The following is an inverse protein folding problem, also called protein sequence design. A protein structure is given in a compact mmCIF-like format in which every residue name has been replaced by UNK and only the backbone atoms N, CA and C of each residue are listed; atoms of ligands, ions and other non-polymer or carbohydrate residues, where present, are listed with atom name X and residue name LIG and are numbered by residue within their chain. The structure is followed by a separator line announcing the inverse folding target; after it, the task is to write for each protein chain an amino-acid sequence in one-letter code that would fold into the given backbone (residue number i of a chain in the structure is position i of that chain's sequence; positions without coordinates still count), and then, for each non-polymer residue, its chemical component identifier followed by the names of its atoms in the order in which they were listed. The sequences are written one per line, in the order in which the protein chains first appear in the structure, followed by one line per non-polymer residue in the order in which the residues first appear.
data_IF_164957938028
#
_entry.id   IF_164957938028
#
_cell.length_a   1.000
_cell.length_b   1.000
_cell.length_c   1.000
_cell.angle_alpha   90.00
_cell.angle_beta   90.00
_cell.angle_gamma   90.00
#
_symmetry.space_group_name_H-M   'P 1'
#
loop_
_entity.id
_entity.type
_entity.pdbx_description
1 polymer ?
#
# COMPACT_ATOMS: atom_id res chain seq x y z
N UNK A 1 -3.19 -18.46 20.71
CA UNK A 1 -3.49 -16.99 20.16
C UNK A 1 -2.19 -16.38 19.81
N UNK A 2 -1.31 -16.60 18.29
CA UNK A 2 -0.38 -15.82 17.58
C UNK A 2 -1.29 -15.24 16.75
N UNK A 3 -2.15 -14.21 16.64
CA UNK A 3 -2.46 -13.85 15.83
C UNK A 3 -1.40 -12.87 15.03
N UNK A 4 -1.00 -12.97 13.89
CA UNK A 4 0.29 -12.29 13.35
C UNK A 4 -0.30 -11.48 12.32
N UNK A 5 -0.40 -10.43 12.71
CA UNK A 5 -0.17 -9.60 11.63
C UNK A 5 -0.80 -9.41 10.75
N UNK A 6 -2.25 -9.44 9.84
CA UNK A 6 -2.60 -9.45 8.91
C UNK A 6 -2.64 -7.42 9.50
N UNK A 7 -2.20 -6.63 8.96
CA UNK A 7 -2.79 -5.05 8.90
C UNK A 7 -3.06 -5.26 7.48
N UNK A 8 -4.62 -5.46 6.96
CA UNK A 8 -5.04 -4.33 6.44
C UNK A 8 -5.44 -3.16 6.37
N UNK A 9 -4.82 -2.70 6.87
CA UNK A 9 -5.20 -0.80 7.08
C UNK A 9 -4.01 -0.32 7.08
N UNK A 10 -3.65 0.83 6.48
CA UNK A 10 -2.71 1.83 6.15
C UNK A 10 -3.32 3.37 7.50
N UNK A 11 -2.41 3.87 7.57
CA UNK A 11 -2.49 5.33 8.74
C UNK A 11 -2.44 6.27 8.14
N UNK A 12 -2.40 7.23 7.02
CA UNK A 12 -1.33 8.49 6.46
C UNK A 12 -2.45 9.43 6.63
N UNK A 13 -1.76 10.67 7.18
CA UNK A 13 -2.08 12.34 6.98
C UNK A 13 -3.99 12.21 8.09
N UNK A 14 -4.02 11.74 9.21
CA UNK A 14 -5.13 11.34 10.28
C UNK A 14 -6.18 10.55 9.39
N UNK A 15 -6.08 10.10 8.38
CA UNK A 15 -6.77 8.92 7.73
C UNK A 15 -6.60 7.62 8.31
N UNK A 16 -7.48 6.30 8.03
CA UNK A 16 -7.26 4.92 8.66
C UNK A 16 -8.04 4.80 6.40
N UNK A 17 -7.31 3.71 6.36
CA UNK A 17 -7.99 3.71 4.89
C UNK A 17 -7.64 2.08 5.18
N UNK A 18 -8.61 1.21 4.57
CA UNK A 18 -8.35 -0.12 4.45
C UNK A 18 -9.22 -0.81 2.98
N UNK A 19 -8.97 -1.99 2.58
CA UNK A 19 -9.51 -2.67 1.22
C UNK A 19 -11.14 -2.87 1.67
N UNK A 20 -12.11 -3.07 1.04
CA UNK A 20 -13.53 -3.84 0.84
C UNK A 20 -13.64 -4.21 -0.67
N UNK A 21 -13.97 -5.33 -0.46
CA UNK A 21 -14.38 -6.36 -1.76
C UNK A 21 -14.60 -7.39 -1.83
N UNK A 22 -14.76 -8.11 -2.51
CA UNK A 22 -15.11 -9.54 -2.83
C UNK A 22 -13.89 -10.73 -2.60
N UNK A 23 -14.24 -11.78 -2.24
CA UNK A 23 -12.42 -12.53 -2.06
C UNK A 23 -12.75 -13.36 -3.53
N UNK A 24 -13.46 -13.18 -4.33
CA UNK A 24 -13.16 -13.43 -5.85
C UNK A 24 -12.94 -12.18 -6.87
N UNK A 25 -11.69 -12.29 -7.44
CA UNK A 25 -11.24 -11.67 -8.14
C UNK A 25 -12.64 -10.72 -8.84
N UNK A 26 -12.59 -9.47 -8.85
CA UNK A 26 -13.43 -8.71 -9.60
C UNK A 26 -12.77 -6.97 -8.77
N UNK A 27 -12.61 -6.58 -10.14
CA UNK A 27 -11.64 -5.22 -9.85
C UNK A 27 -12.70 -4.46 -9.70
N UNK A 28 -13.57 -4.27 -10.59
CA UNK A 28 -14.99 -3.50 -10.26
C UNK A 28 -15.67 -3.29 -9.05
N UNK A 29 -15.67 -4.39 -7.97
CA UNK A 29 -15.68 -4.90 -6.63
C UNK A 29 -14.49 -4.60 -5.44
N UNK A 30 -13.65 -3.98 -6.06
CA UNK A 30 -12.80 -3.52 -4.93
C UNK A 30 -12.53 -1.87 -4.52
N UNK A 31 -13.03 -1.33 -3.66
CA UNK A 31 -12.81 0.12 -2.96
C UNK A 31 -11.72 0.48 -2.21
N UNK A 32 -11.39 1.47 -2.16
CA UNK A 32 -10.88 1.98 -0.86
C UNK A 32 -11.50 2.43 0.09
N UNK A 33 -11.39 2.03 1.29
CA UNK A 33 -12.37 2.49 2.47
C UNK A 33 -11.63 3.92 3.25
N UNK A 34 -11.67 5.14 3.19
CA UNK A 34 -11.22 5.95 4.88
C UNK A 34 -12.08 6.40 5.60
N UNK A 35 -11.63 6.62 6.90
CA UNK A 35 -12.17 7.15 7.64
C UNK A 35 -11.09 8.21 8.30
N UNK A 36 -11.38 9.41 7.89
CA UNK A 36 -10.90 10.85 8.51
C UNK A 36 -11.37 11.10 9.97
N UNK A 37 -10.15 10.88 11.31
CA UNK A 37 -10.10 10.90 12.25
C UNK A 37 -10.18 12.10 12.78
N UNK A 38 -10.13 13.29 11.92
CA UNK A 38 -10.25 14.92 12.24
C UNK A 38 -11.68 15.13 12.10
N UNK A 39 -12.82 14.53 11.03
CA UNK A 39 -13.95 14.99 10.79
C UNK A 39 -14.66 13.86 11.02
N UNK A 40 -14.34 12.79 11.41
CA UNK A 40 -15.24 11.42 11.91
C UNK A 40 -15.42 11.24 10.72
N UNK A 41 -15.91 11.28 9.53
CA UNK A 41 -16.18 11.00 8.39
C UNK A 41 -15.82 9.97 7.45
N UNK A 42 -16.23 9.59 7.24
CA UNK A 42 -15.95 8.17 5.79
C UNK A 42 -16.09 8.43 4.44
N UNK A 43 -15.09 8.04 3.62
CA UNK A 43 -14.60 8.39 1.97
C UNK A 43 -14.67 7.47 1.69
N UNK A 44 -14.61 7.29 -0.01
CA UNK A 44 -14.38 6.36 -0.87
C UNK A 44 -12.94 6.90 -1.65
N UNK A 45 -11.87 6.18 -1.58
CA UNK A 45 -11.25 6.40 -2.64
C UNK A 45 -11.08 4.99 -3.96
N UNK A 46 -10.42 6.16 -5.00
CA UNK A 46 -10.13 5.23 -6.58
C UNK A 46 -9.59 4.21 -6.04
N UNK A 47 -9.74 2.95 -6.41
CA UNK A 47 -8.88 1.76 -6.80
C UNK A 47 -8.27 2.43 -7.88
N UNK A 48 -6.81 1.55 -7.84
CA UNK A 48 -5.72 1.86 -9.33
C UNK A 48 -6.44 1.05 -10.36
N UNK A 49 -7.77 0.23 -11.16
CA UNK A 49 -8.13 -0.86 -11.46
C UNK A 49 -7.46 -0.70 -12.91
N UNK A 50 -6.89 0.06 -13.08
CA UNK A 50 -5.77 -0.03 -14.31
C UNK A 50 -4.81 -1.00 -14.45
N UNK A 51 -4.25 -0.94 -13.38
CA UNK A 51 -3.15 -0.79 -12.82
C UNK A 51 -2.62 -2.14 -11.95
N UNK A 52 -3.86 -2.88 -11.34
CA UNK A 52 -3.54 -4.00 -10.51
C UNK A 52 -4.85 -5.01 -10.92
N UNK A 53 -4.65 -6.69 -11.16
CA UNK A 53 -5.56 -7.50 -11.96
C UNK A 53 -6.13 -8.03 -10.70
N UNK A 54 -5.36 -8.42 -9.46
CA UNK A 54 -5.28 -9.14 -7.92
C UNK A 54 -6.54 -8.79 -7.47
N UNK A 55 -7.21 -10.15 -6.57
CA UNK A 55 -8.14 -10.09 -5.82
C UNK A 55 -7.38 -8.99 -4.13
N UNK A 56 -8.74 -8.80 -3.51
CA UNK A 56 -7.98 -7.95 -2.30
C UNK A 56 -7.11 -8.88 -1.44
N UNK A 57 -7.00 -10.03 -1.16
CA UNK A 57 -6.34 -10.88 -0.19
C UNK A 57 -4.97 -11.09 -0.87
N UNK A 58 -4.89 -10.70 -2.22
CA UNK A 58 -3.30 -10.44 -2.92
C UNK A 58 -2.95 -9.04 -3.20
N UNK A 59 -3.62 -8.19 -2.42
CA UNK A 59 -3.12 -6.64 -2.04
C UNK A 59 -3.09 -6.12 -0.74
N UNK A 60 -2.03 -5.21 -0.42
CA UNK A 60 -1.92 -4.80 1.04
C UNK A 60 -1.99 -3.20 0.93
N UNK A 61 -2.52 -2.47 1.99
CA UNK A 61 -2.45 -0.99 1.89
C UNK A 61 -1.01 -0.68 3.15
N UNK A 62 -0.41 -0.02 2.87
CA UNK A 62 0.58 0.45 3.27
C UNK A 62 1.16 2.16 2.97
N UNK A 63 1.66 2.21 4.06
CA UNK A 63 2.33 3.78 4.45
C UNK A 63 3.49 3.64 3.88
N UNK A 64 4.11 4.55 2.82
CA UNK A 64 5.25 4.51 2.74
C UNK A 64 5.36 6.24 2.35
N UNK A 65 6.79 6.46 3.34
CA UNK A 65 7.10 7.81 2.68
C UNK A 65 6.02 9.07 3.18
N UNK A 66 5.21 8.92 4.31
CA UNK A 66 3.60 9.76 4.60
C UNK A 66 2.71 9.58 3.43
N UNK A 67 2.60 8.38 2.84
CA UNK A 67 1.98 8.05 1.19
C UNK A 67 0.94 7.19 1.29
N UNK A 68 -0.20 7.25 1.26
CA UNK A 68 -1.31 5.43 1.19
C UNK A 68 -0.54 4.79 -0.39
N UNK A 69 0.13 3.64 -0.05
CA UNK A 69 0.40 2.32 -0.98
C UNK A 69 0.12 1.42 -1.26
N UNK A 70 -0.42 1.29 -2.55
CA UNK A 70 -0.82 -0.46 -2.58
C UNK A 70 0.13 -1.14 -3.14
N UNK A 71 0.33 -2.26 -2.73
CA UNK A 71 1.81 -3.32 -2.90
C UNK A 71 0.71 -4.67 -3.26
N UNK A 72 1.26 -5.13 -4.23
CA UNK A 72 1.13 -7.00 -4.60
C UNK A 72 1.54 -7.34 -3.09
N UNK A 73 0.76 -8.53 -2.87
CA UNK A 73 1.26 -9.51 -1.98
C UNK A 73 1.09 -10.72 -2.61
N UNK A 74 2.09 -11.16 -2.93
CA UNK A 74 2.45 -12.41 -4.07
C UNK A 74 3.10 -13.72 -3.77
N UNK A 75 2.41 -14.39 -3.53
CA UNK A 75 3.06 -15.85 -3.38
C UNK A 75 3.63 -16.05 -4.88
N UNK A 76 4.84 -16.38 -4.74
CA UNK A 76 5.21 -16.61 -6.05
C UNK A 76 5.99 -16.06 -7.76
N UNK A 77 5.47 -14.57 -7.23
CA UNK A 77 5.90 -13.42 -8.15
C UNK A 77 7.28 -12.90 -8.01
N UNK A 78 8.04 -12.88 -9.02
CA UNK A 78 10.07 -12.10 -8.77
C UNK A 78 9.76 -10.58 -8.67
N UNK A 79 8.03 -10.12 -9.02
CA UNK A 79 8.58 -8.31 -8.57
C UNK A 79 6.87 -8.08 -8.01
N UNK A 80 7.51 -7.47 -6.72
CA UNK A 80 6.26 -6.40 -6.24
C UNK A 80 6.27 -5.28 -6.82
N UNK A 81 5.60 -4.72 -7.13
CA UNK A 81 4.83 -3.24 -7.61
C UNK A 81 4.30 -2.43 -6.04
N UNK A 82 4.66 -0.86 -6.40
CA UNK A 82 3.73 -0.20 -5.66
C UNK A 82 3.37 1.18 -6.33
N UNK A 83 2.00 0.97 -5.88
CA UNK A 83 1.39 2.18 -6.56
C UNK A 83 1.16 2.89 -5.46
N UNK A 84 1.40 4.13 -5.31
CA UNK A 84 1.52 5.45 -4.52
C UNK A 84 0.45 6.23 -5.01
N UNK A 85 -0.31 6.80 -4.14
CA UNK A 85 -1.27 7.56 -4.20
C UNK A 85 -0.82 8.99 -4.01
N UNK A 86 -0.88 9.98 -5.32
CA UNK A 86 -0.56 11.46 -5.40
C UNK A 86 -1.13 11.87 -4.62
N UNK A 87 -0.78 13.39 -3.97
CA UNK A 87 -1.49 14.28 -2.99
C UNK A 87 -2.05 15.52 -3.84
N UNK A 88 -3.10 16.07 -3.72
CA UNK A 88 -3.77 17.22 -4.68
C UNK A 88 -3.07 17.79 -5.25
N UNK A 89 -1.79 18.45 -4.83
CA UNK A 89 -0.91 19.43 -5.75
C UNK A 89 -0.35 18.69 -6.99
N UNK A 90 -0.50 17.27 -7.19
CA UNK A 90 0.56 16.60 -7.95
C UNK A 90 -0.23 16.42 -9.36
N UNK A 91 -1.65 16.98 -9.78
CA UNK A 91 -2.26 16.49 -10.47
C UNK A 91 -2.22 16.56 -11.65
N UNK A 92 -0.92 16.51 -12.35
CA UNK A 92 -0.70 16.75 -13.76
C UNK A 92 -1.14 15.09 -14.47
N UNK A 93 -1.41 14.87 -13.66
CA UNK A 93 -2.46 13.37 -14.46
C UNK A 93 -3.79 12.87 -13.80
N UNK A 94 -4.41 12.57 -14.73
CA UNK A 94 -6.29 12.28 -14.39
C UNK A 94 -6.29 10.92 -13.20
N UNK A 95 -5.24 10.33 -12.79
CA UNK A 95 -5.16 9.44 -12.60
C UNK A 95 -4.65 9.22 -10.90
N UNK A 96 -5.62 9.02 -9.89
CA UNK A 96 -5.23 9.35 -8.49
C UNK A 96 -4.03 8.67 -7.91
N UNK A 97 -3.32 7.81 -8.90
CA UNK A 97 -2.17 6.42 -8.16
C UNK A 97 -1.54 6.66 -9.50
N UNK A 98 -0.24 6.45 -8.94
CA UNK A 98 0.62 6.39 -9.69
C UNK A 98 1.69 5.15 -9.25
N UNK A 99 2.27 4.13 -11.01
CA UNK A 99 2.75 2.63 -10.30
C UNK A 99 4.74 3.51 -10.46
N UNK A 100 4.94 3.87 -8.60
CA UNK A 100 6.06 4.28 -8.01
C UNK A 100 7.10 3.29 -7.96
N UNK A 101 6.78 2.02 -7.53
CA UNK A 101 8.49 1.50 -7.69
C UNK A 101 8.05 0.08 -8.30
N UNK A 102 8.87 -0.87 -8.72
CA UNK A 102 9.40 -2.04 -9.35
C UNK A 102 9.78 -2.63 -8.36
N UNK A 103 9.71 -3.57 -7.59
CA UNK A 103 10.74 -4.24 -6.49
C UNK A 103 11.17 -5.82 -6.98
N UNK A 104 12.63 -5.84 -7.82
CA UNK A 104 12.55 -7.42 -8.04
C UNK A 104 13.05 -8.32 -6.76
N UNK A 105 12.32 -9.59 -6.88
CA UNK A 105 12.60 -10.18 -5.20
C UNK A 105 13.56 -11.67 -6.16
N UNK A 106 14.74 -11.39 -6.91
CA UNK A 106 15.58 -12.24 -7.50
C UNK A 106 15.89 -13.10 -6.55
N UNK A 107 16.31 -14.54 -6.56
CA UNK A 107 16.56 -15.22 -5.33
C UNK A 107 15.94 -15.56 -4.25
N UNK A 108 14.82 -14.77 -3.83
CA UNK A 108 13.80 -14.97 -2.87
C UNK A 108 12.98 -16.24 -2.99
N UNK A 109 13.28 -17.54 -2.46
CA UNK A 109 12.33 -18.50 -2.44
C UNK A 109 11.41 -18.43 -1.68
N UNK A 110 10.59 -17.38 -1.85
CA UNK A 110 9.37 -17.42 -0.60
C UNK A 110 8.01 -17.57 -1.18
N UNK A 111 6.94 -18.07 -0.39
CA UNK A 111 6.14 -18.24 -0.65
C UNK A 111 4.73 -17.01 -0.31
N UNK A 112 4.98 -16.28 0.88
CA UNK A 112 4.66 -14.59 1.00
C UNK A 112 5.94 -13.82 1.46
N UNK A 113 5.63 -12.71 0.29
CA UNK A 113 6.55 -11.68 0.64
C UNK A 113 5.26 -10.15 0.66
N UNK A 114 5.82 -9.70 1.36
CA UNK A 114 4.86 -8.26 1.86
C UNK A 114 5.89 -7.25 2.35
N UNK A 115 5.25 -6.00 1.51
CA UNK A 115 6.08 -4.82 2.25
C UNK A 115 5.26 -4.46 3.74
N UNK A 116 6.02 -3.96 4.53
CA UNK A 116 5.02 -3.56 5.82
C UNK A 116 5.11 -2.07 6.09
N UNK A 117 5.74 -0.80 5.26
CA UNK A 117 5.95 0.09 5.35
C UNK A 117 7.71 0.63 5.37
N UNK A 118 7.36 2.38 6.03
CA UNK A 118 8.43 2.91 5.55
C UNK A 118 9.06 3.03 7.09
N UNK A 119 10.42 2.99 7.28
CA UNK A 119 10.90 3.41 8.67
C UNK A 119 11.97 4.73 8.10
N UNK A 120 11.16 5.81 9.00
CA UNK A 120 12.02 7.28 8.63
C UNK A 120 13.26 6.60 10.23
N UNK A 121 14.07 6.94 9.16
CA UNK A 121 15.73 7.06 9.78
C UNK A 121 16.13 8.20 10.86
N UNK A 122 15.01 8.77 11.05
CA UNK A 122 14.98 10.38 11.59
C UNK A 122 15.57 10.12 13.29
N UNK A 123 16.83 10.11 13.58
CA UNK A 123 17.39 10.56 14.50
C UNK A 123 18.92 11.25 14.54
N UNK A 124 18.72 12.02 14.00
CA UNK A 124 19.72 13.40 14.06
C UNK A 124 19.36 14.24 12.67
N UNK A 125 18.95 15.89 13.38
CA UNK A 125 19.38 16.88 13.27
C UNK A 125 19.53 17.11 11.66
N UNK A 126 20.13 17.06 10.64
CA UNK A 126 20.62 16.94 9.06
C UNK A 126 20.45 16.21 8.48
N UNK A 127 19.76 17.03 7.04
CA UNK A 127 19.73 16.53 5.55
C UNK A 127 19.33 15.01 5.36
N UNK A 128 18.20 14.44 4.52
CA UNK A 128 17.71 13.66 4.01
C UNK A 128 18.15 12.66 4.24
N UNK A 129 17.82 12.03 5.31
CA UNK A 129 17.46 10.33 5.79
C UNK A 129 17.22 9.46 4.76
N UNK A 130 17.86 8.83 3.25
CA UNK A 130 17.40 7.73 2.83
C UNK A 130 16.21 6.90 3.91
N UNK A 131 15.03 6.69 4.17
CA UNK A 131 14.41 5.46 5.31
C UNK A 131 13.85 4.58 4.56
N UNK A 132 14.45 3.30 5.13
CA UNK A 132 14.43 1.88 4.86
C UNK A 132 12.97 1.16 4.42
N UNK A 133 12.59 0.83 3.56
CA UNK A 133 11.27 -0.33 3.20
C UNK A 133 11.56 -1.42 3.82
N UNK A 134 10.68 -1.44 4.66
CA UNK A 134 10.52 -2.89 5.66
C UNK A 134 9.93 -4.17 4.75
N UNK A 135 10.60 -5.20 4.62
CA UNK A 135 9.93 -5.96 3.94
C UNK A 135 10.10 -7.21 5.09
N UNK A 136 9.12 -8.35 4.95
CA UNK A 136 8.72 -9.42 5.33
C UNK A 136 8.22 -10.95 4.51
N UNK A 137 9.16 -11.57 5.06
CA UNK A 137 8.75 -13.31 4.56
C UNK A 137 7.97 -13.97 5.60
N UNK A 138 7.00 -14.71 4.94
CA UNK A 138 5.99 -14.84 6.01
C UNK A 138 5.65 -16.75 5.56
#
# INVERSE_FOLDING_TARGET
FAFLGRKDYASVDDKIYWLVGEKKFDPDCIRIMSFDLRSENFGLVCFPKKYSNRSVECLDLVEIKERLCLTDRLPWESTIYVWMMMRDKEEFANDLWIKKYRIELLGIDHHDVRILGYLSTNNTGDSQSEGEILIKFG
#
